data_IF_752761499770
#
_entry.id   IF_752761499770
#
_cell.length_a   1.000
_cell.length_b   1.000
_cell.length_c   1.000
_cell.angle_alpha   90.00
_cell.angle_beta   90.00
_cell.angle_gamma   90.00
#
_symmetry.space_group_name_H-M   'P 1'
#
loop_
_entity.id
_entity.type
_entity.pdbx_description
1 polymer ?
#
# COMPACT_ATOMS: atom_id res chain seq x y z
N UNK A 1 -5.36 -26.66 -12.72
CA UNK A 1 -6.24 -25.76 -12.75
C UNK A 1 -7.68 -25.70 -11.81
N UNK A 2 -7.76 -25.57 -10.84
CA UNK A 2 -9.43 -25.09 -10.54
C UNK A 2 -9.82 -24.04 -11.07
N UNK A 3 -11.50 -24.21 -10.79
CA UNK A 3 -12.51 -23.47 -11.73
C UNK A 3 -11.86 -21.93 -11.37
N UNK A 4 -11.95 -21.82 -9.48
CA UNK A 4 -11.57 -20.73 -9.28
C UNK A 4 -10.14 -20.19 -9.84
N UNK A 5 -9.28 -20.71 -10.15
CA UNK A 5 -8.14 -19.91 -10.24
C UNK A 5 -8.01 -19.61 -12.09
N UNK A 6 -8.68 -20.34 -12.85
CA UNK A 6 -8.92 -19.64 -14.14
C UNK A 6 -10.20 -18.73 -14.46
N UNK A 7 -10.72 -18.54 -13.33
CA UNK A 7 -11.66 -17.02 -13.05
C UNK A 7 -10.75 -15.91 -12.67
N UNK A 8 -9.92 -16.27 -11.49
CA UNK A 8 -9.04 -14.93 -11.48
C UNK A 8 -8.28 -14.74 -12.39
N UNK A 9 -7.50 -15.92 -13.10
CA UNK A 9 -6.42 -15.57 -14.37
C UNK A 9 -6.89 -14.38 -15.66
N UNK A 10 -8.34 -15.02 -15.84
CA UNK A 10 -9.34 -14.57 -16.98
C UNK A 10 -9.27 -12.87 -16.31
N UNK A 11 -9.78 -12.85 -15.29
CA UNK A 11 -9.88 -11.12 -14.58
C UNK A 11 -9.21 -10.42 -14.60
N UNK A 12 -8.03 -10.80 -13.69
CA UNK A 12 -6.59 -10.00 -14.33
C UNK A 12 -6.30 -9.76 -15.50
N UNK A 13 -6.30 -10.49 -16.50
CA UNK A 13 -6.11 -10.30 -17.80
C UNK A 13 -6.60 -9.56 -18.29
N UNK A 14 -8.22 -9.10 -18.15
CA UNK A 14 -9.06 -8.42 -18.61
C UNK A 14 -9.31 -6.95 -17.98
N UNK A 15 -8.49 -6.99 -16.51
CA UNK A 15 -8.77 -5.98 -15.62
C UNK A 15 -7.34 -5.17 -16.29
N UNK A 16 -6.22 -5.86 -16.46
CA UNK A 16 -5.22 -5.55 -16.44
C UNK A 16 -4.69 -4.82 -18.19
N UNK A 17 -5.36 -5.53 -19.28
CA UNK A 17 -5.59 -4.93 -20.44
C UNK A 17 -6.53 -3.74 -20.13
N UNK A 18 -7.18 -3.61 -19.40
CA UNK A 18 -8.05 -2.01 -19.20
C UNK A 18 -7.01 -1.13 -18.89
N UNK A 19 -5.83 -1.33 -17.82
CA UNK A 19 -5.23 -0.51 -17.65
C UNK A 19 -4.50 0.39 -18.25
N UNK A 20 -3.91 -0.67 -19.35
CA UNK A 20 -3.38 -0.29 -20.97
C UNK A 20 -3.72 0.80 -21.38
N UNK A 21 -5.27 1.14 -21.33
CA UNK A 21 -5.56 2.00 -22.21
C UNK A 21 -6.97 2.76 -20.85
N UNK A 22 -5.83 3.41 -19.84
CA UNK A 22 -7.42 3.49 -18.62
C UNK A 22 -8.09 4.42 -18.69
N UNK A 23 -9.40 4.35 -18.18
CA UNK A 23 -10.56 5.33 -18.15
C UNK A 23 -9.76 6.87 -18.06
N UNK A 24 -10.42 7.84 -18.92
CA UNK A 24 -9.79 9.36 -18.18
C UNK A 24 -10.66 9.78 -17.49
N UNK A 25 -11.84 8.63 -16.90
CA UNK A 25 -12.58 9.71 -15.86
C UNK A 25 -11.76 8.94 -14.35
N UNK A 26 -11.55 9.94 -13.32
CA UNK A 26 -10.72 9.67 -12.19
C UNK A 26 -11.50 8.64 -11.64
N UNK A 27 -12.82 8.48 -11.23
CA UNK A 27 -13.81 7.38 -10.55
C UNK A 27 -13.55 6.24 -10.74
N UNK A 28 -13.52 6.10 -12.60
CA UNK A 28 -14.02 4.93 -13.10
C UNK A 28 -12.13 3.96 -13.25
N UNK A 29 -11.40 5.12 -13.35
CA UNK A 29 -9.71 4.58 -13.29
C UNK A 29 -9.34 3.69 -11.55
N UNK A 30 -9.83 5.08 -10.73
CA UNK A 30 -9.63 4.60 -9.32
C UNK A 30 -10.74 3.46 -9.02
N UNK A 31 -11.79 2.97 -9.99
CA UNK A 31 -12.66 1.87 -9.56
C UNK A 31 -11.86 0.85 -10.16
N UNK A 32 -11.19 1.01 -11.37
CA UNK A 32 -10.83 -0.22 -11.81
C UNK A 32 -9.26 -0.99 -11.17
N UNK A 33 -8.55 0.31 -10.59
CA UNK A 33 -7.73 0.00 -9.89
C UNK A 33 -8.10 -0.81 -8.56
N UNK A 34 -8.72 -0.19 -7.94
CA UNK A 34 -9.61 -1.21 -6.48
C UNK A 34 -9.63 -2.22 -7.33
N UNK A 35 -10.67 -2.83 -8.14
CA UNK A 35 -10.73 -4.58 -8.81
C UNK A 35 -9.04 -5.47 -9.08
N UNK A 36 -8.59 -3.86 -9.50
CA UNK A 36 -6.91 -4.97 -9.79
C UNK A 36 -6.11 -5.05 -8.38
N UNK A 37 -6.26 -4.91 -7.91
CA UNK A 37 -5.56 -4.19 -6.51
C UNK A 37 -6.59 -5.33 -5.81
N UNK A 38 -7.59 -5.83 -5.73
CA UNK A 38 -8.54 -6.69 -5.22
C UNK A 38 -7.84 -8.29 -5.84
N UNK A 39 -7.81 -8.30 -7.12
CA UNK A 39 -7.82 -9.54 -7.82
C UNK A 39 -6.15 -9.89 -7.35
N UNK A 40 -5.03 -9.04 -7.46
CA UNK A 40 -3.69 -9.63 -6.70
C UNK A 40 -3.58 -9.59 -5.18
N UNK A 41 -4.38 -9.16 -4.61
CA UNK A 41 -4.36 -9.68 -3.54
C UNK A 41 -4.59 -11.10 -2.84
N UNK A 42 -5.42 -11.91 -3.66
CA UNK A 42 -6.04 -13.21 -4.00
C UNK A 42 -5.15 -13.85 -4.58
N UNK A 43 -4.02 -13.44 -5.15
CA UNK A 43 -2.69 -14.16 -6.08
C UNK A 43 -1.64 -14.64 -4.51
N UNK A 44 -1.14 -15.90 -4.12
CA UNK A 44 -0.20 -16.50 -3.56
C UNK A 44 0.82 -16.16 -4.22
N UNK A 45 1.84 -15.96 -3.46
CA UNK A 45 3.23 -15.98 -3.47
C UNK A 45 3.97 -17.53 -4.44
N UNK A 46 4.55 -17.04 -5.50
CA UNK A 46 5.47 -18.07 -6.69
C UNK A 46 4.35 -18.75 -7.60
N UNK A 47 3.31 -17.87 -8.03
CA UNK A 47 2.29 -18.29 -8.63
C UNK A 47 2.65 -19.40 -9.66
N UNK A 48 1.70 -19.75 -10.47
CA UNK A 48 1.80 -20.68 -11.59
C UNK A 48 2.21 -19.79 -13.41
N UNK A 49 2.77 -20.25 -14.06
CA UNK A 49 3.03 -19.95 -15.31
C UNK A 49 2.22 -18.96 -16.31
N UNK A 50 0.65 -19.69 -15.93
CA UNK A 50 -0.27 -19.01 -16.47
C UNK A 50 -0.44 -17.88 -15.80
N UNK A 51 -0.58 -18.06 -14.91
CA UNK A 51 -0.95 -16.66 -13.28
C UNK A 51 0.33 -15.82 -14.15
N UNK A 52 1.67 -16.26 -14.38
CA UNK A 52 2.35 -15.39 -14.54
C UNK A 52 1.98 -14.34 -15.26
N UNK A 53 1.65 -15.33 -16.64
CA UNK A 53 0.96 -14.19 -18.07
C UNK A 53 0.30 -13.59 -17.88
N UNK A 54 -0.81 -13.98 -16.66
CA UNK A 54 -2.34 -13.27 -16.51
C UNK A 54 -1.50 -11.73 -16.06
N UNK A 55 -0.58 -11.50 -14.83
CA UNK A 55 -0.15 -10.45 -14.27
C UNK A 55 0.23 -9.52 -15.39
N UNK A 56 1.11 -9.75 -16.29
CA UNK A 56 2.01 -9.25 -17.40
C UNK A 56 1.12 -8.04 -17.79
N UNK A 57 0.01 -7.77 -18.08
CA UNK A 57 -0.91 -6.69 -18.43
C UNK A 57 -1.00 -5.28 -17.02
N UNK A 58 -1.25 -5.98 -15.96
CA UNK A 58 -1.03 -5.35 -14.93
C UNK A 58 0.30 -4.46 -14.60
N UNK A 59 1.77 -5.62 -14.67
CA UNK A 59 2.33 -4.98 -14.40
C UNK A 59 3.29 -3.83 -15.62
N UNK A 60 2.59 -4.07 -16.64
CA UNK A 60 3.44 -2.80 -17.53
C UNK A 60 2.69 -1.95 -17.41
N UNK A 61 1.01 -1.81 -16.96
CA UNK A 61 0.90 -0.44 -17.61
C UNK A 61 0.62 0.26 -15.69
N UNK A 62 0.93 -0.17 -14.87
CA UNK A 62 1.07 0.15 -13.18
C UNK A 62 2.26 0.72 -13.49
N UNK A 63 3.60 1.17 -14.17
CA UNK A 63 4.37 1.39 -14.12
C UNK A 63 4.48 2.35 -15.21
N UNK A 64 3.98 2.63 -15.92
CA UNK A 64 3.24 4.09 -17.33
C UNK A 64 3.36 5.31 -16.66
N UNK A 65 4.44 6.22 -17.28
CA UNK A 65 4.56 7.42 -16.73
C UNK A 65 3.20 8.35 -16.47
N UNK A 66 1.55 8.23 -17.06
CA UNK A 66 0.66 8.62 -16.33
C UNK A 66 -0.03 7.76 -15.40
N UNK A 67 0.54 6.54 -14.79
CA UNK A 67 -0.11 6.04 -13.77
C UNK A 67 0.70 6.27 -12.65
N UNK A 68 2.44 6.45 -12.83
CA UNK A 68 3.18 6.46 -11.75
C UNK A 68 2.58 7.65 -11.26
N UNK A 69 3.18 9.18 -11.93
CA UNK A 69 2.99 10.18 -11.73
C UNK A 69 1.71 10.84 -12.41
N UNK A 70 0.69 10.20 -11.57
CA UNK A 70 -0.70 10.79 -12.03
C UNK A 70 -0.74 12.08 -11.16
N UNK A 71 -1.50 13.16 -11.95
CA UNK A 71 -2.24 14.25 -11.12
C UNK A 71 -2.40 14.11 -9.62
N UNK A 72 -3.40 12.99 -9.64
CA UNK A 72 -4.54 12.78 -7.99
C UNK A 72 -3.62 12.12 -7.53
N UNK A 73 -3.56 12.34 -6.03
CA UNK A 73 -3.15 11.87 -4.62
C UNK A 73 -3.52 10.22 -4.76
N UNK A 74 -5.23 10.36 -4.89
CA UNK A 74 -6.09 8.64 -4.49
C UNK A 74 -5.69 7.99 -5.78
N UNK A 75 -5.51 7.80 -7.20
CA UNK A 75 -4.95 7.51 -8.25
C UNK A 75 -3.44 6.71 -7.71
N UNK A 76 -2.61 7.94 -7.44
CA UNK A 76 -0.73 7.51 -7.21
C UNK A 76 -0.83 6.16 -5.70
N UNK A 77 -1.64 6.30 -5.16
CA UNK A 77 -1.79 5.35 -3.42
C UNK A 77 -2.39 4.48 -3.61
N UNK A 78 -3.28 4.17 -5.17
CA UNK A 78 -3.90 3.23 -5.45
C UNK A 78 -3.07 2.52 -6.41
N UNK A 79 -1.75 3.31 -7.13
CA UNK A 79 -1.55 2.48 -7.84
C UNK A 79 -0.11 2.30 -6.93
N UNK A 80 0.11 2.93 -5.88
CA UNK A 80 1.34 2.44 -5.01
C UNK A 80 0.99 0.76 -4.29
N UNK A 81 -0.56 1.25 -3.98
CA UNK A 81 -1.25 -0.69 -3.68
C UNK A 81 -0.86 -1.89 -4.48
N UNK A 82 -1.52 -1.51 -5.64
CA UNK A 82 -1.53 -2.53 -6.78
C UNK A 82 -0.11 -2.85 -7.21
N UNK A 83 1.21 -2.09 -6.76
CA UNK A 83 2.53 -2.34 -7.50
C UNK A 83 2.84 -3.20 -6.24
N UNK A 84 2.58 -2.84 -4.70
CA UNK A 84 3.35 -3.51 -3.33
C UNK A 84 2.40 -4.85 -3.63
N UNK A 85 1.43 -5.29 -4.56
CA UNK A 85 0.79 -6.48 -4.01
C UNK A 85 1.41 -7.36 -5.30
N UNK A 86 1.69 -6.71 -6.43
CA UNK A 86 2.86 -7.69 -7.12
C UNK A 86 4.24 -7.84 -6.59
N UNK A 87 4.61 -7.13 -6.07
CA UNK A 87 6.27 -7.05 -4.91
C UNK A 87 5.92 -8.17 -4.15
N UNK A 88 4.88 -8.44 -3.22
CA UNK A 88 4.45 -9.45 -2.74
C UNK A 88 4.27 -10.40 -3.62
N UNK A 89 3.77 -10.95 -4.75
CA UNK A 89 3.75 -11.85 -5.56
C UNK A 89 5.06 -12.49 -5.64
N UNK A 90 4.97 -11.58 -6.39
CA UNK A 90 6.87 -12.26 -7.07
C UNK A 90 8.16 -11.87 -6.00
N UNK A 91 7.87 -11.80 -4.59
CA UNK A 91 9.28 -11.82 -3.61
C UNK A 91 9.42 -13.80 -3.76
N UNK A 92 10.64 -13.60 -3.55
CA UNK A 92 12.13 -12.67 -3.22
C UNK A 92 12.64 -12.00 -4.27
N UNK A 93 12.38 -11.94 -5.59
CA UNK A 93 12.64 -11.58 -7.42
C UNK A 93 12.01 -10.19 -6.85
N UNK A 94 12.46 -9.33 -7.91
CA UNK A 94 11.89 -8.08 -7.67
C UNK A 94 11.45 -7.90 -8.90
N UNK A 95 10.12 -7.63 -9.36
CA UNK A 95 9.27 -7.48 -10.37
C UNK A 95 9.67 -6.70 -11.28
N UNK A 96 10.45 -5.65 -10.88
CA UNK A 96 11.22 -4.57 -12.58
C UNK A 96 12.38 -4.21 -11.60
N UNK A 97 13.05 -3.72 -13.25
CA UNK A 97 14.69 -3.44 -13.00
C UNK A 97 14.92 -2.46 -11.65
N UNK A 98 16.36 -2.17 -11.03
CA UNK A 98 16.73 -1.21 -10.20
C UNK A 98 15.76 0.52 -10.34
N UNK A 99 16.29 0.61 -11.68
CA UNK A 99 15.55 1.97 -11.96
C UNK A 99 13.83 2.63 -11.92
N UNK A 100 13.56 1.53 -12.19
CA UNK A 100 11.73 1.91 -12.02
C UNK A 100 11.31 0.99 -10.68
N UNK A 101 12.37 -0.24 -9.82
CA UNK A 101 11.74 -0.18 -8.16
C UNK A 101 12.32 1.16 -7.61
N UNK A 102 13.48 2.02 -7.79
CA UNK A 102 13.82 2.53 -7.34
C UNK A 102 12.18 4.07 -7.57
N UNK A 103 11.78 4.86 -8.59
CA UNK A 103 10.41 5.38 -8.40
C UNK A 103 9.85 4.67 -7.90
N UNK A 104 9.51 3.25 -7.93
CA UNK A 104 8.19 2.54 -6.92
C UNK A 104 8.47 3.26 -5.87
N UNK A 105 9.47 3.08 -5.01
CA UNK A 105 10.02 3.43 -3.76
C UNK A 105 9.56 4.71 -3.09
N UNK A 106 10.51 5.35 -4.29
CA UNK A 106 9.79 6.99 -4.03
C UNK A 106 8.16 6.99 -3.98
N UNK A 107 7.41 6.42 -5.12
CA UNK A 107 5.48 6.85 -4.67
C UNK A 107 5.33 5.66 -3.41
N UNK A 108 5.75 4.64 -3.13
CA UNK A 108 5.82 4.57 -2.10
C UNK A 108 6.04 4.81 -0.75
N UNK A 109 6.78 5.42 -0.38
CA UNK A 109 7.53 7.03 0.47
C UNK A 109 6.39 7.99 0.62
N UNK A 110 6.18 8.68 -0.28
CA UNK A 110 5.30 9.44 -0.50
C UNK A 110 3.55 9.13 -0.14
N UNK A 111 3.63 8.01 -0.35
CA UNK A 111 2.05 7.68 -0.03
C UNK A 111 2.03 7.64 1.65
N UNK A 112 3.19 7.33 2.56
CA UNK A 112 3.57 7.15 3.91
C UNK A 112 3.48 8.98 4.37
N UNK A 113 4.30 9.76 3.74
CA UNK A 113 3.94 10.89 4.03
C UNK A 113 1.98 11.65 4.44
N UNK A 114 1.39 11.00 3.37
CA UNK A 114 0.32 11.93 3.18
C UNK A 114 -0.68 11.47 4.39
N UNK A 115 -0.36 10.10 4.97
CA UNK A 115 -1.27 9.48 6.26
C UNK A 115 -2.25 10.70 7.05
N UNK A 116 -1.54 11.27 7.58
CA UNK A 116 -2.28 12.60 8.32
C UNK A 116 -3.28 13.70 7.47
N UNK A 117 -3.29 13.61 6.14
CA UNK A 117 -4.12 14.20 5.58
C UNK A 117 -4.73 13.67 4.05
N UNK A 118 -4.69 12.12 4.55
CA UNK A 118 -5.06 11.15 3.26
C UNK A 118 -6.83 11.46 3.77
N UNK A 119 -7.35 11.54 2.46
CA UNK A 119 -8.89 10.51 2.18
C UNK A 119 -8.69 9.28 2.83
N UNK A 120 -10.20 8.99 3.47
CA UNK A 120 -10.36 7.61 4.51
C UNK A 120 -9.56 6.72 3.50
N UNK A 121 -10.25 6.49 2.00
CA UNK A 121 -9.59 5.75 0.81
C UNK A 121 -8.54 5.22 0.56
N UNK A 122 -7.46 6.39 0.55
CA UNK A 122 -6.04 6.63 0.63
C UNK A 122 -5.15 6.06 1.96
N UNK A 123 -5.62 6.19 3.12
CA UNK A 123 -5.56 6.03 4.10
C UNK A 123 -5.31 4.43 4.64
N UNK A 124 -6.42 3.79 4.46
CA UNK A 124 -6.74 2.10 4.20
C UNK A 124 -5.52 1.69 3.09
N UNK A 125 -5.50 2.01 2.11
CA UNK A 125 -4.57 1.48 1.14
C UNK A 125 -3.00 1.96 1.45
N UNK A 126 -3.02 2.85 2.02
CA UNK A 126 -1.64 3.36 2.66
C UNK A 126 -0.99 2.51 4.16
N UNK A 127 -1.72 2.00 4.86
CA UNK A 127 -1.62 1.22 6.12
C UNK A 127 -1.57 -0.33 5.48
N UNK A 128 -2.48 -0.94 4.25
CA UNK A 128 -1.78 -2.20 3.30
C UNK A 128 -0.94 -2.24 2.87
N UNK A 129 -0.38 -0.69 2.05
CA UNK A 129 0.91 -0.80 1.88
C UNK A 129 1.96 -1.26 2.66
N UNK A 130 1.84 -0.42 3.91
CA UNK A 130 3.04 -0.33 4.90
C UNK A 130 2.83 -2.01 5.45
N UNK A 131 1.97 -2.35 5.67
CA UNK A 131 1.78 -3.97 5.94
C UNK A 131 2.53 -4.83 4.99
N UNK A 132 2.05 -4.65 3.81
CA UNK A 132 3.00 -5.38 3.19
C UNK A 132 4.08 -5.24 2.60
N UNK A 133 4.89 -4.03 2.33
CA UNK A 133 6.33 -3.39 2.79
C UNK A 133 7.15 -4.34 4.19
N UNK A 134 6.53 -4.10 5.20
CA UNK A 134 6.61 -4.58 6.20
C UNK A 134 7.19 -6.32 6.17
N UNK A 135 5.85 -6.94 5.45
CA UNK A 135 5.85 -8.56 5.29
C UNK A 135 7.16 -9.05 4.48
N UNK A 136 7.37 -8.68 3.21
CA UNK A 136 8.12 -8.66 2.34
C UNK A 136 9.53 -8.23 2.49
N UNK A 137 9.81 -7.61 3.38
CA UNK A 137 11.16 -6.57 4.34
C UNK A 137 11.39 -5.79 2.78
N UNK A 138 10.37 -4.98 2.35
CA UNK A 138 11.13 -4.38 1.05
C UNK A 138 12.04 -3.05 1.39
N UNK A 139 12.58 -2.62 2.39
CA UNK A 139 13.67 -1.68 2.88
C UNK A 139 14.92 -2.42 3.32
N UNK A 140 15.14 -3.73 3.05
CA UNK A 140 16.27 -4.50 2.44
C UNK A 140 16.77 -4.25 1.51
N UNK A 141 15.63 -4.18 -0.05
CA UNK A 141 15.57 -4.08 -1.24
C UNK A 141 15.71 -2.28 -1.04
N UNK A 142 15.29 -1.59 -0.46
CA UNK A 142 16.12 -0.05 -0.17
C UNK A 142 17.43 -0.21 -0.44
N UNK A 143 18.46 -0.77 0.64
CA UNK A 143 19.11 -0.57 1.17
C UNK A 143 20.54 -1.07 -0.51
N UNK A 144 20.14 -2.53 -0.61
CA UNK A 144 20.61 -2.87 -1.59
C UNK A 144 20.71 -2.04 -2.83
N UNK A 145 19.79 -1.15 -3.02
CA UNK A 145 19.43 -0.55 -4.22
C UNK A 145 20.36 0.97 -3.83
N UNK A 146 21.01 1.16 -2.97
CA UNK A 146 21.29 2.46 -2.28
C UNK A 146 20.08 3.81 -2.10
N UNK A 147 19.08 3.29 -1.58
CA UNK A 147 18.00 4.24 -0.95
C UNK A 147 18.06 5.27 0.38
N UNK A 148 18.96 5.37 0.58
CA UNK A 148 19.49 5.43 1.96
C UNK A 148 18.16 6.88 2.23
N UNK A 149 18.79 7.69 1.45
CA UNK A 149 17.71 8.90 1.64
C UNK A 149 16.13 8.77 1.70
N UNK A 150 15.80 7.71 1.15
CA UNK A 150 14.21 7.02 1.04
C UNK A 150 13.61 6.66 2.29
N UNK A 151 14.76 5.81 2.84
CA UNK A 151 15.06 4.87 4.26
C UNK A 151 14.49 6.20 5.32
N UNK A 152 15.68 6.53 5.32
CA UNK A 152 15.27 7.46 6.31
C UNK A 152 13.99 8.93 6.02
N UNK A 153 13.76 9.30 5.33
CA UNK A 153 12.37 9.96 4.99
C UNK A 153 11.38 9.12 5.38
N UNK A 154 11.19 7.87 5.25
CA UNK A 154 10.35 7.01 5.77
C UNK A 154 9.86 6.79 6.86
N UNK A 155 10.97 6.91 7.91
CA UNK A 155 11.44 6.62 9.22
C UNK A 155 10.82 8.08 9.88
N UNK A 156 11.44 9.31 9.42
CA UNK A 156 11.05 10.67 9.32
C UNK A 156 9.44 10.71 9.20
N UNK A 157 8.54 9.89 8.37
CA UNK A 157 7.43 10.99 8.63
C UNK A 157 6.77 9.40 9.15
N UNK A 158 7.13 8.40 9.34
CA UNK A 158 6.47 7.51 10.58
C UNK A 158 6.52 7.88 12.34
N UNK A 159 7.53 8.56 12.38
CA UNK A 159 8.21 9.55 13.50
C UNK A 159 7.10 10.71 13.15
N UNK A 160 7.00 11.58 12.94
CA UNK A 160 5.99 12.57 12.76
C UNK A 160 4.97 12.06 13.32
N UNK A 161 4.39 10.49 12.27
CA UNK A 161 2.74 10.73 12.91
C UNK A 161 2.40 10.11 14.19
N UNK A 162 3.42 9.73 14.58
CA UNK A 162 3.15 9.05 16.21
C UNK A 162 3.46 10.40 17.08
N UNK A 163 4.21 11.66 17.19
CA UNK A 163 4.66 12.18 17.72
C UNK A 163 3.18 13.89 17.44
N UNK A 164 2.03 13.55 16.65
CA UNK A 164 1.16 14.11 16.38
C UNK A 164 0.00 13.37 16.90
N UNK A 165 0.25 11.73 17.68
CA UNK A 165 -0.83 11.31 17.64
C UNK A 165 -0.60 11.05 19.49
N UNK A 166 0.15 12.23 20.17
CA UNK A 166 0.37 12.48 21.32
C UNK A 166 -0.75 13.36 22.07
N UNK A 167 -1.18 14.63 21.09
CA UNK A 167 -1.70 15.83 21.84
C UNK A 167 -3.53 15.20 21.90
N UNK A 168 -3.83 14.20 21.44
CA UNK A 168 -5.69 13.73 22.07
C UNK A 168 -5.66 12.88 22.94
N UNK A 169 -4.41 12.63 24.10
CA UNK A 169 -4.98 11.71 24.57
C UNK A 169 -4.82 12.36 26.63
N UNK A 170 -4.83 13.68 26.43
CA UNK A 170 -5.02 15.03 27.78
C UNK A 170 -6.24 14.29 28.26
N UNK A 171 -7.53 14.20 27.71
CA UNK A 171 -8.95 14.17 28.07
C UNK A 171 -9.41 13.68 29.23
N UNK A 172 -8.80 13.04 29.11
CA UNK A 172 -9.65 11.51 30.51
C UNK A 172 -8.35 10.88 31.15
N UNK A 173 -7.26 11.00 31.53
CA UNK A 173 -6.71 10.99 33.27
C UNK A 173 -7.19 11.41 34.35
N UNK A 174 -7.95 12.94 33.92
CA UNK A 174 -8.41 12.96 35.33
C UNK A 174 -9.51 12.47 36.15
N UNK A 175 -10.80 11.65 35.16
CA UNK A 175 -11.62 11.28 36.52
C UNK A 175 -11.15 10.05 36.70
N UNK A 176 -10.32 8.79 36.56
CA UNK A 176 -9.61 7.59 37.01
C UNK A 176 -9.29 7.67 38.54
N UNK A 177 -8.58 8.62 38.57
CA UNK A 177 -8.17 9.20 40.19
C UNK A 177 -8.81 9.74 41.16
N UNK A 178 -10.06 9.62 40.80
CA UNK A 178 -10.90 10.30 42.19
C UNK A 178 -11.97 8.76 42.33
N UNK A 179 -11.97 7.81 41.32
CA UNK A 179 -12.78 6.72 41.61
C UNK A 179 -12.09 5.84 42.90
N UNK A 180 -10.40 5.35 42.71
CA UNK A 180 -9.84 4.90 43.75
C UNK A 180 -9.64 5.61 45.09
N UNK A 181 -10.12 7.11 45.50
CA UNK A 181 -9.87 7.74 46.25
C UNK A 181 -10.87 7.32 47.30
N UNK A 182 -12.67 7.84 46.95
CA UNK A 182 -13.23 7.04 47.33
C UNK A 182 -13.78 5.92 48.41
N UNK A 183 -13.12 4.78 47.73
CA UNK A 183 -13.58 3.77 48.24
C UNK A 183 -12.13 2.93 49.52
N UNK A 184 -11.71 3.70 50.04
CA UNK A 184 -10.77 3.71 51.28
C UNK A 184 -11.23 4.51 52.32
N UNK A 185 -12.68 5.14 52.74
CA UNK A 185 -13.55 5.84 54.06
C UNK A 185 -14.15 4.93 54.28
N UNK A 186 -14.34 3.72 54.66
CA UNK A 186 -15.46 3.13 55.78
C UNK A 186 -14.62 2.30 56.81
N UNK A 187 -14.41 2.93 57.97
CA UNK A 187 -14.19 2.12 59.12
C UNK A 187 -15.70 1.25 59.33
N UNK A 188 -14.70 0.37 60.39
CA UNK A 188 -15.34 -0.71 60.99
C UNK A 188 -16.10 -0.17 62.12
#
# INVERSE_FOLDING_TARGET
MTSFEGDLEEQLKEAGNKLINPPSSIDELLSLLDKVENLLANVEQAPSESMKDALLPSMKALITVELLRHSEMDVKVSVASCITEITRITAPDAPYNDEQMKEIFQLTVAAFENLSHASTRSYTKTISILETVARVRSFLVMLDLECDTLVVEMFQNFLKLTSHGNNYDDGHRGKRRNFLRSSRSTPI
#
